data_IF_413453587878
#
_entry.id   IF_413453587878
#
_cell.length_a   1.000
_cell.length_b   1.000
_cell.length_c   1.000
_cell.angle_alpha   90.00
_cell.angle_beta   90.00
_cell.angle_gamma   90.00
#
_symmetry.space_group_name_H-M   'P 1'
#
loop_
_entity.id
_entity.type
_entity.pdbx_description
1 polymer ?
#
# COMPACT_ATOMS: atom_id res chain seq x y z
N UNK A 1 1.50 22.05 5.57
CA UNK A 1 0.87 21.22 4.75
C UNK A 1 -0.27 21.10 5.48
N UNK A 2 -1.48 19.83 4.85
CA UNK A 2 -2.41 19.55 5.45
C UNK A 2 -2.31 17.57 6.07
N UNK A 3 -2.15 17.60 6.58
CA UNK A 3 -2.38 15.72 7.00
C UNK A 3 -3.63 15.17 6.50
N UNK A 4 -3.55 13.76 6.46
CA UNK A 4 -5.07 12.83 6.17
C UNK A 4 -4.49 11.72 7.13
N UNK A 5 -4.95 11.22 8.08
CA UNK A 5 -4.68 10.03 8.78
C UNK A 5 -5.03 8.68 7.63
N UNK A 6 -5.83 8.77 6.74
CA UNK A 6 -6.21 7.87 5.72
C UNK A 6 -4.60 7.64 4.37
N UNK A 7 -4.24 8.73 4.48
CA UNK A 7 -2.77 8.10 3.72
C UNK A 7 -1.52 7.40 4.81
N UNK A 8 -1.89 7.19 5.88
CA UNK A 8 -0.84 6.61 6.56
C UNK A 8 -0.55 5.06 6.06
N UNK A 9 0.91 4.65 6.02
CA UNK A 9 1.03 3.65 5.48
C UNK A 9 0.38 2.15 6.03
N UNK A 10 0.07 0.92 5.19
CA UNK A 10 -0.04 -0.18 5.55
C UNK A 10 0.37 -0.74 6.98
N UNK A 11 -0.53 -0.88 7.98
CA UNK A 11 -0.45 -1.44 9.16
C UNK A 11 0.54 -2.69 9.16
N UNK A 12 1.39 -3.20 9.74
CA UNK A 12 1.64 -4.44 10.02
C UNK A 12 1.14 -5.54 11.18
N UNK A 13 0.28 -4.65 11.87
CA UNK A 13 -0.08 -5.30 13.28
C UNK A 13 1.03 -5.50 14.27
N UNK A 14 1.04 -6.94 14.66
CA UNK A 14 2.28 -7.25 15.45
C UNK A 14 3.73 -7.43 14.77
N UNK A 15 3.81 -7.86 13.29
CA UNK A 15 4.97 -7.58 12.22
C UNK A 15 5.58 -5.89 12.76
N UNK A 16 5.19 -4.66 13.03
CA UNK A 16 5.52 -3.93 12.99
C UNK A 16 7.10 -3.88 13.47
N UNK A 17 8.34 -2.68 13.04
CA UNK A 17 9.13 -2.73 13.86
C UNK A 17 10.05 -3.85 13.51
N UNK A 18 9.68 -5.02 12.89
CA UNK A 18 10.39 -6.36 12.41
C UNK A 18 10.82 -6.28 10.62
N UNK A 19 12.07 -6.81 10.50
CA UNK A 19 12.42 -7.11 9.04
C UNK A 19 12.35 -8.28 8.64
N UNK A 20 11.44 -8.89 7.36
CA UNK A 20 11.34 -10.50 7.11
C UNK A 20 12.61 -11.58 7.94
N UNK A 21 13.55 -11.29 7.78
CA UNK A 21 14.60 -12.13 8.38
C UNK A 21 13.77 -12.47 10.40
N UNK A 22 13.83 -11.53 10.73
CA UNK A 22 13.53 -11.53 12.07
C UNK A 22 11.70 -12.27 12.52
N UNK A 23 11.13 -11.64 11.78
CA UNK A 23 9.80 -12.70 11.43
C UNK A 23 9.93 -13.82 11.51
N UNK A 24 10.69 -14.38 10.29
CA UNK A 24 10.65 -15.69 10.35
C UNK A 24 11.90 -16.65 11.28
N UNK A 25 12.63 -15.73 12.32
CA UNK A 25 12.80 -16.60 13.46
C UNK A 25 11.95 -16.45 14.53
N UNK A 26 10.76 -15.71 14.62
CA UNK A 26 9.61 -15.55 15.74
C UNK A 26 8.25 -15.90 15.06
N UNK A 27 8.04 -16.33 13.88
CA UNK A 27 7.10 -16.82 12.89
C UNK A 27 7.58 -17.62 11.70
N UNK A 28 8.13 -18.64 11.88
CA UNK A 28 8.72 -19.65 10.83
C UNK A 28 7.48 -19.84 9.68
N UNK A 29 7.84 -18.99 8.30
CA UNK A 29 7.20 -19.42 6.90
C UNK A 29 6.32 -17.90 6.83
N UNK A 30 6.48 -16.93 8.09
CA UNK A 30 5.65 -15.95 7.76
C UNK A 30 5.86 -15.17 6.24
N UNK A 31 6.78 -15.20 6.17
CA UNK A 31 7.65 -14.58 4.33
C UNK A 31 6.72 -15.49 3.56
N UNK A 32 6.43 -16.99 3.26
CA UNK A 32 5.71 -17.66 2.54
C UNK A 32 4.11 -17.52 2.80
N UNK A 33 3.65 -17.82 3.87
CA UNK A 33 2.31 -17.93 4.11
C UNK A 33 1.72 -16.19 3.16
N UNK A 34 2.38 -14.79 3.32
CA UNK A 34 2.02 -13.85 3.34
C UNK A 34 2.09 -14.02 1.79
N UNK A 35 3.08 -14.74 1.05
CA UNK A 35 3.54 -14.87 -0.58
C UNK A 35 2.62 -15.59 -1.27
N UNK A 36 1.56 -16.12 -0.86
CA UNK A 36 0.67 -16.86 -1.52
C UNK A 36 -0.46 -16.39 -1.62
N UNK A 37 -0.84 -15.03 -0.90
CA UNK A 37 -1.84 -14.22 -1.05
C UNK A 37 -1.24 -12.84 -0.87
N UNK A 38 -0.58 -11.82 -1.16
CA UNK A 38 0.10 -11.21 -0.55
C UNK A 38 -0.92 -9.51 -0.66
N UNK A 39 -1.81 -9.61 -1.25
CA UNK A 39 -3.11 -8.47 -1.38
C UNK A 39 -3.70 -8.69 -0.45
N UNK A 40 -4.92 -9.75 0.05
CA UNK A 40 -5.12 -10.18 0.83
C UNK A 40 -5.26 -10.40 2.23
N UNK A 41 -3.63 -10.71 2.29
CA UNK A 41 -2.95 -11.53 3.31
C UNK A 41 -2.88 -10.28 4.44
N UNK A 42 -3.57 -10.47 5.32
CA UNK A 42 -3.16 -9.49 6.92
C UNK A 42 -2.85 -10.11 8.27
N UNK A 43 -1.50 -9.52 8.20
CA UNK A 43 -0.90 -10.08 9.45
C UNK A 43 -1.55 -10.24 10.89
N UNK A 44 -0.70 -10.68 11.76
CA UNK A 44 -1.87 -10.67 13.23
C UNK A 44 -1.89 -9.40 13.84
N UNK A 45 -2.35 -8.90 14.95
CA UNK A 45 -2.11 -8.07 15.78
C UNK A 45 -3.30 -6.61 15.16
N UNK A 46 -3.69 -6.29 16.33
CA UNK A 46 -4.37 -4.93 16.50
C UNK A 46 -4.22 -4.33 15.57
N UNK A 47 -5.34 -3.81 14.60
CA UNK A 47 -5.15 -2.38 13.44
C UNK A 47 -3.89 -3.03 12.37
N UNK A 48 -3.91 -4.36 12.17
CA UNK A 48 -3.42 -4.55 11.04
C UNK A 48 -4.12 -4.74 9.78
N UNK A 49 -3.71 -4.26 8.68
CA UNK A 49 -4.33 -4.18 7.33
C UNK A 49 -3.79 -5.08 6.03
N UNK A 50 -4.81 -5.89 5.54
CA UNK A 50 -3.82 -6.12 4.05
C UNK A 50 -4.03 -5.06 3.03
N UNK A 51 -3.66 -5.26 1.93
CA UNK A 51 -3.26 -4.24 0.77
C UNK A 51 -5.00 -3.68 0.51
N UNK A 52 -6.30 -5.02 0.60
CA UNK A 52 -7.48 -4.93 0.29
C UNK A 52 -8.12 -3.49 1.23
N UNK A 53 -7.63 -3.71 2.39
CA UNK A 53 -7.97 -3.07 3.79
C UNK A 53 -7.37 -1.59 3.19
N UNK A 54 -6.28 -1.51 3.11
CA UNK A 54 -5.72 0.00 2.70
C UNK A 54 -6.34 0.66 1.10
N UNK A 55 -6.65 -0.65 0.42
CA UNK A 55 -7.26 0.46 -0.61
C UNK A 55 -8.53 1.05 -0.42
N UNK A 56 -9.80 0.47 0.91
CA UNK A 56 -10.71 0.76 0.73
C UNK A 56 -10.32 2.20 2.10
N UNK A 57 -9.62 2.20 2.52
CA UNK A 57 -9.33 3.36 3.21
C UNK A 57 -9.03 4.51 2.52
N UNK A 58 -8.15 4.45 1.61
CA UNK A 58 -7.54 5.55 0.81
C UNK A 58 -8.11 6.00 -0.30
N UNK A 59 -9.26 5.40 -1.04
CA UNK A 59 -9.75 5.45 -1.85
C UNK A 59 -10.51 6.67 -2.04
N UNK A 60 -11.39 7.23 -0.30
CA UNK A 60 -12.17 8.08 -0.69
C UNK A 60 -11.41 9.57 -0.05
N UNK A 61 -9.71 9.18 0.54
CA UNK A 61 -9.11 10.27 0.59
C UNK A 61 -8.94 10.78 -1.00
N UNK A 62 -8.65 10.08 -2.21
CA UNK A 62 -8.33 10.56 -3.25
C UNK A 62 -9.23 10.87 -4.39
N UNK A 63 -10.50 10.51 -3.89
CA UNK A 63 -11.45 10.60 -4.62
C UNK A 63 -12.45 12.27 -4.24
N UNK A 64 -11.69 12.53 -3.06
CA UNK A 64 -12.15 13.91 -2.78
C UNK A 64 -11.29 15.29 -3.50
N UNK A 65 -9.98 14.93 -3.48
CA UNK A 65 -8.84 15.60 -4.30
C UNK A 65 -9.69 16.80 -5.79
N UNK A 66 -10.18 17.84 -5.25
CA UNK A 66 -10.76 18.26 -6.46
C UNK A 66 -9.70 19.80 -7.51
N UNK A 67 -8.70 19.45 -6.96
CA UNK A 67 -7.28 20.55 -7.43
C UNK A 67 -6.05 20.01 -7.43
N UNK A 68 -5.50 20.51 -8.74
CA UNK A 68 -3.69 19.82 -8.42
C UNK A 68 -3.46 19.88 -7.05
N UNK A 69 -2.47 18.32 -6.38
CA UNK A 69 -1.89 18.50 -5.48
C UNK A 69 -0.85 17.36 -5.42
N UNK A 70 -0.01 18.29 -4.30
CA UNK A 70 1.34 16.83 -4.13
C UNK A 70 1.09 16.28 -3.11
N UNK A 71 0.79 15.10 -2.87
CA UNK A 71 0.86 14.01 -2.28
C UNK A 71 2.02 13.63 -1.59
N UNK A 72 2.38 13.32 -0.85
CA UNK A 72 3.03 12.90 -0.11
C UNK A 72 2.56 11.50 0.83
N UNK A 73 2.89 10.62 0.52
CA UNK A 73 2.20 9.16 0.96
C UNK A 73 3.72 8.35 0.96
N UNK A 74 3.42 6.85 1.03
CA UNK A 74 4.01 5.74 1.21
C UNK A 74 3.96 4.83 -0.33
N UNK A 75 4.76 3.57 0.20
CA UNK A 75 4.45 2.83 -0.91
C UNK A 75 3.47 1.83 -1.12
N UNK A 76 2.85 1.67 -0.35
CA UNK A 76 1.39 0.35 0.07
C UNK A 76 0.23 1.49 -0.53
N UNK A 77 0.66 3.16 0.07
CA UNK A 77 -0.57 3.82 -0.70
C UNK A 77 0.04 3.54 -1.87
N UNK A 78 0.80 3.99 -2.53
CA UNK A 78 0.96 4.36 -4.37
C UNK A 78 0.61 2.89 -4.60
N UNK A 79 0.82 1.38 -4.68
CA UNK A 79 0.02 0.42 -4.75
C UNK A 79 -0.92 0.12 -5.20
N UNK A 80 -1.80 0.51 -4.43
CA UNK A 80 -3.39 1.03 -4.23
C UNK A 80 -3.99 1.72 -5.32
N UNK A 81 -3.07 2.72 -5.86
CA UNK A 81 -3.60 3.60 -7.06
C UNK A 81 -3.39 2.86 -8.21
N UNK A 82 -2.35 1.85 -8.53
CA UNK A 82 -2.29 1.22 -9.68
C UNK A 82 -3.58 -0.06 -9.73
N UNK A 83 -4.35 -0.45 -9.13
CA UNK A 83 -5.33 -1.27 -8.67
C UNK A 83 -6.20 -0.37 -9.23
N UNK A 84 -6.51 0.58 -8.07
CA UNK A 84 -7.35 1.58 -8.18
C UNK A 84 -8.53 2.11 -9.52
N UNK A 85 -7.03 2.89 -9.80
CA UNK A 85 -6.93 3.89 -11.56
C UNK A 85 -6.62 2.79 -12.82
N UNK A 86 -5.86 2.18 -12.84
CA UNK A 86 -5.56 1.47 -14.17
C UNK A 86 -6.02 -0.41 -13.86
N UNK A 87 -6.67 -0.36 -12.90
CA UNK A 87 -7.54 -2.49 -12.65
C UNK A 87 -6.47 -3.33 -12.97
N UNK A 88 -5.09 -2.69 -12.35
CA UNK A 88 -4.39 -3.91 -12.05
C UNK A 88 -4.72 -5.48 -11.45
N UNK A 89 -4.37 -6.26 -11.87
CA UNK A 89 -4.49 -7.43 -10.75
C UNK A 89 -4.23 -7.00 -9.37
N UNK A 90 -4.42 -8.02 -8.57
CA UNK A 90 -3.80 -8.26 -7.42
C UNK A 90 -2.69 -8.22 -7.23
N UNK A 91 -2.13 -9.39 -7.70
CA UNK A 91 -0.59 -10.06 -7.74
C UNK A 91 0.21 -9.05 -8.24
N UNK A 92 -0.20 -8.61 -9.30
CA UNK A 92 0.47 -7.43 -10.22
C UNK A 92 1.02 -6.21 -9.53
N UNK A 93 -0.46 -6.02 -8.90
CA UNK A 93 -0.05 -4.35 -7.99
C UNK A 93 0.44 -4.38 -6.57
N UNK A 94 0.49 -5.97 -5.61
CA UNK A 94 0.59 -5.62 -4.62
C UNK A 94 2.70 -6.34 -4.49
N UNK A 95 2.71 -6.93 -5.82
CA UNK A 95 4.29 -6.66 -6.52
C UNK A 95 5.24 -5.79 -6.90
N UNK A 96 4.88 -4.70 -7.57
CA UNK A 96 4.90 -3.68 -8.03
C UNK A 96 6.40 -2.86 -7.16
N UNK A 97 7.02 -2.40 -8.18
CA UNK A 97 8.41 -1.95 -7.62
C UNK A 97 7.96 -0.46 -7.77
N UNK A 98 7.87 0.04 -6.34
CA UNK A 98 7.75 1.73 -5.98
C UNK A 98 9.16 2.54 -5.85
N UNK A 99 9.52 2.90 -6.78
CA UNK A 99 10.95 3.82 -6.40
C UNK A 99 10.38 4.79 -5.80
N UNK A 100 11.55 5.66 -5.22
CA UNK A 100 12.04 6.20 -3.45
C UNK A 100 12.25 7.34 -3.99
N UNK A 101 12.42 7.75 -5.33
CA UNK A 101 13.55 8.64 -6.22
C UNK A 101 12.47 9.97 -6.72
N UNK A 102 11.37 9.48 -7.49
CA UNK A 102 10.60 9.62 -8.28
C UNK A 102 9.24 10.14 -8.13
N UNK A 103 8.76 10.77 -9.17
CA UNK A 103 7.25 11.09 -8.74
C UNK A 103 6.10 10.86 -9.54
N UNK A 104 4.92 10.17 -8.85
CA UNK A 104 4.36 9.27 -9.75
C UNK A 104 3.09 10.20 -9.82
N UNK A 105 2.64 10.95 -11.23
CA UNK A 105 1.77 11.79 -11.19
C UNK A 105 0.39 10.92 -11.91
N UNK A 106 -1.08 11.41 -11.26
CA UNK A 106 -1.99 10.51 -11.38
C UNK A 106 -2.69 12.44 -12.01
N UNK A 107 -3.62 11.31 -13.35
CA UNK A 107 -4.13 12.01 -13.90
C UNK A 107 -5.58 11.68 -14.84
N UNK A 108 -6.06 11.44 -14.55
CA UNK A 108 -7.99 10.98 -14.70
C UNK A 108 -7.44 9.35 -14.42
N UNK A 109 -7.64 8.96 -16.04
CA UNK A 109 -7.18 7.31 -15.51
C UNK A 109 -6.04 6.60 -15.63
N UNK A 110 -4.78 7.53 -15.88
CA UNK A 110 -3.45 7.60 -15.82
C UNK A 110 -2.98 7.34 -14.88
N UNK A 111 -1.65 6.57 -14.75
CA UNK A 111 -0.12 6.65 -13.88
C UNK A 111 0.93 7.30 -14.63
N UNK A 112 1.92 8.04 -14.53
CA UNK A 112 3.12 8.13 -14.69
C UNK A 112 4.68 8.31 -14.00
N UNK A 113 5.48 8.16 -14.32
CA UNK A 113 6.70 8.10 -13.44
C UNK A 113 7.33 8.96 -14.10
N UNK A 114 7.73 10.22 -13.20
CA UNK A 114 8.15 11.27 -13.50
C UNK A 114 9.55 11.79 -13.08
#
# INVERSE_FOLDING_TARGET
>A
YRTDPRLVEVNFGDWQGFTFPELETGYPGASRTRALDKWNFQPPGEGAESYQMLLERVRPCFDAIERQTICVTHGGVMRTLFRFVLGLAEDEAANLEIPQDRLLKLEGKSLEWL
#
